data_IF_955850440772
#
_entry.id   IF_955850440772
#
_cell.length_a   1.000
_cell.length_b   1.000
_cell.length_c   1.000
_cell.angle_alpha   90.00
_cell.angle_beta   90.00
_cell.angle_gamma   90.00
#
_symmetry.space_group_name_H-M   'P 1'
#
loop_
_entity.id
_entity.type
_entity.pdbx_description
1 polymer ?
#
# COMPACT_ATOMS: atom_id res chain seq x y z
N UNK A 1 39.53 -5.37 -8.43
CA UNK A 1 38.33 -5.82 -9.36
C UNK A 1 36.97 -6.29 -8.52
N UNK A 2 37.06 -6.82 -7.19
CA UNK A 2 35.87 -6.99 -6.47
C UNK A 2 35.06 -6.15 -5.94
N UNK A 3 35.73 -4.71 -5.64
CA UNK A 3 34.98 -3.30 -5.27
C UNK A 3 34.27 -3.19 -6.60
N UNK A 4 34.41 -3.38 -7.48
CA UNK A 4 33.84 -2.68 -8.86
C UNK A 4 32.75 -3.43 -8.83
N UNK A 5 32.78 -4.80 -9.33
CA UNK A 5 31.18 -5.68 -9.06
C UNK A 5 30.27 -5.83 -8.06
N UNK A 6 30.76 -5.38 -6.79
CA UNK A 6 29.60 -4.76 -5.74
C UNK A 6 28.91 -3.49 -5.87
N UNK A 7 29.55 -2.70 -6.91
CA UNK A 7 28.76 -1.36 -6.94
C UNK A 7 28.04 -1.71 -7.89
N UNK A 8 28.59 -2.25 -9.18
CA UNK A 8 27.24 -2.37 -10.68
C UNK A 8 25.71 -2.95 -9.42
N UNK A 9 26.35 -4.34 -8.58
CA UNK A 9 25.41 -5.30 -8.23
C UNK A 9 24.46 -4.22 -7.10
N UNK A 10 25.15 -3.15 -6.41
CA UNK A 10 24.15 -2.26 -5.42
C UNK A 10 23.04 -1.66 -6.53
N UNK A 11 24.19 -1.05 -7.82
CA UNK A 11 23.20 -0.05 -9.16
C UNK A 11 21.75 -0.99 -8.95
N UNK A 12 22.16 -2.11 -9.96
CA UNK A 12 21.57 -3.02 -10.46
C UNK A 12 19.67 -3.14 -9.02
N UNK A 13 20.08 -3.20 -8.37
CA UNK A 13 19.34 -3.68 -6.84
C UNK A 13 18.70 -2.07 -6.67
N UNK A 14 19.31 -1.06 -6.69
CA UNK A 14 18.55 -0.08 -6.25
C UNK A 14 17.79 0.30 -7.55
N UNK A 15 18.12 0.31 -8.73
CA UNK A 15 17.40 0.58 -10.20
C UNK A 15 16.28 -0.65 -10.03
N UNK A 16 16.31 -1.88 -9.33
CA UNK A 16 14.48 -3.15 -9.40
C UNK A 16 13.91 -2.07 -8.31
N UNK A 17 14.18 -1.45 -7.00
CA UNK A 17 14.01 -1.16 -6.19
C UNK A 17 13.01 0.46 -6.61
N UNK A 18 13.38 1.08 -7.43
CA UNK A 18 13.11 1.93 -8.26
C UNK A 18 12.22 1.83 -8.52
N UNK A 19 12.19 1.12 -9.90
CA UNK A 19 11.10 0.68 -10.91
C UNK A 19 9.93 -0.15 -10.25
N UNK A 20 10.28 -0.77 -8.60
CA UNK A 20 9.30 -1.70 -8.29
C UNK A 20 8.28 -0.74 -7.53
N UNK A 21 8.91 0.25 -6.70
CA UNK A 21 8.57 1.88 -6.14
C UNK A 21 7.53 2.28 -7.03
N UNK A 22 7.67 2.47 -8.19
CA UNK A 22 6.82 3.61 -9.45
C UNK A 22 6.16 2.41 -9.80
N UNK A 23 6.07 0.83 -10.30
CA UNK A 23 4.78 0.41 -10.77
C UNK A 23 4.02 0.58 -9.78
N UNK A 24 4.62 -0.22 -8.24
CA UNK A 24 3.65 -0.11 -7.25
C UNK A 24 2.72 1.04 -6.82
N UNK A 25 3.28 1.93 -7.39
CA UNK A 25 2.51 3.36 -6.72
C UNK A 25 1.65 3.38 -8.05
N UNK A 26 2.16 3.64 -9.92
CA UNK A 26 1.18 3.56 -10.57
C UNK A 26 0.01 3.06 -10.69
N UNK A 27 0.27 1.56 -10.86
CA UNK A 27 -0.68 0.29 -10.98
C UNK A 27 -1.77 0.51 -9.47
N UNK A 28 -1.08 0.24 -7.97
CA UNK A 28 -1.63 0.91 -7.12
C UNK A 28 -2.81 1.96 -7.23
N UNK A 29 -2.47 3.11 -7.84
CA UNK A 29 -2.99 4.11 -7.80
C UNK A 29 -4.23 4.28 -9.25
N UNK A 30 -3.96 3.13 -9.87
CA UNK A 30 -4.84 3.01 -11.34
C UNK A 30 -5.96 1.94 -10.35
N UNK A 31 -5.59 0.96 -9.53
CA UNK A 31 -6.49 0.38 -9.00
C UNK A 31 -7.09 1.01 -7.60
N UNK A 32 -6.92 2.06 -6.98
CA UNK A 32 -8.09 2.58 -6.35
C UNK A 32 -8.71 3.32 -7.07
N UNK A 33 -8.34 3.89 -8.25
CA UNK A 33 -9.26 5.01 -9.52
C UNK A 33 -10.57 3.69 -9.83
N UNK A 34 -10.23 3.07 -10.41
CA UNK A 34 -11.05 1.35 -10.94
C UNK A 34 -12.16 1.56 -9.79
N UNK A 35 -11.73 0.50 -8.57
CA UNK A 35 -12.60 0.48 -7.91
C UNK A 35 -12.98 1.81 -7.34
N UNK A 36 -12.54 3.03 -7.18
CA UNK A 36 -13.40 3.80 -7.12
C UNK A 36 -14.97 4.38 -7.55
N UNK A 37 -14.29 3.86 -9.42
CA UNK A 37 -15.31 4.37 -10.70
C UNK A 37 -16.76 2.91 -10.21
N UNK A 38 -15.97 1.50 -10.11
CA UNK A 38 -17.17 0.41 -9.73
C UNK A 38 -18.05 1.11 -8.61
N UNK A 39 -17.35 1.77 -7.23
CA UNK A 39 -18.18 1.78 -6.09
C UNK A 39 -19.01 3.30 -6.39
N UNK A 40 -18.89 4.25 -7.12
CA UNK A 40 -19.28 5.15 -7.68
C UNK A 40 -20.52 4.38 -8.90
N UNK A 41 -20.63 3.21 -9.82
CA UNK A 41 -21.59 3.15 -9.95
C UNK A 41 -22.56 2.11 -9.04
N UNK A 42 -22.09 1.13 -8.13
CA UNK A 42 -22.42 0.20 -7.50
C UNK A 42 -23.36 1.45 -5.97
N UNK A 43 -22.93 2.32 -5.75
CA UNK A 43 -23.57 3.29 -4.83
C UNK A 43 -25.02 3.79 -5.91
N UNK A 44 -25.09 3.99 -7.39
CA UNK A 44 -26.00 4.60 -7.52
C UNK A 44 -27.13 3.64 -7.63
N UNK A 45 -27.08 2.31 -7.71
CA UNK A 45 -28.52 1.55 -7.12
C UNK A 45 -28.99 1.52 -6.06
N UNK A 46 -30.41 2.10 -5.83
CA UNK A 46 -30.48 2.52 -4.38
C UNK A 46 -30.73 1.19 -3.60
N UNK A 47 -31.47 0.08 -4.57
CA UNK A 47 -31.74 -1.20 -3.22
C UNK A 47 -29.86 -1.78 -2.80
N UNK A 48 -28.87 -1.46 -3.59
CA UNK A 48 -27.48 -1.39 -2.93
C UNK A 48 -26.94 -0.97 -1.73
N UNK A 49 -27.12 0.38 -2.35
CA UNK A 49 -26.87 1.38 -1.53
C UNK A 49 -27.65 0.75 -0.01
N UNK A 50 -28.88 0.88 0.02
CA UNK A 50 -29.84 0.70 1.02
C UNK A 50 -28.93 -1.13 1.74
N UNK A 51 -28.55 -1.66 1.06
CA UNK A 51 -27.67 -3.19 1.40
C UNK A 51 -26.46 -2.74 2.44
N UNK A 52 -25.99 -2.33 1.99
CA UNK A 52 -24.39 -1.26 2.45
C UNK A 52 -24.46 -0.49 3.45
N UNK A 53 -26.13 -0.20 3.62
CA UNK A 53 -26.21 1.09 4.97
C UNK A 53 -26.17 0.67 6.01
N UNK A 54 -26.06 -0.68 6.33
CA UNK A 54 -25.70 -1.71 7.68
C UNK A 54 -25.04 -2.70 7.66
N UNK A 55 -23.75 -2.64 8.37
CA UNK A 55 -23.85 -1.64 10.03
C UNK A 55 -23.35 -0.10 9.74
N UNK A 56 -23.17 0.18 8.51
CA UNK A 56 -22.44 2.06 8.44
C UNK A 56 -22.52 2.01 6.97
N UNK A 57 -21.97 3.02 6.73
CA UNK A 57 -22.15 3.93 5.82
C UNK A 57 -21.99 3.16 4.18
N UNK A 58 -22.56 3.26 3.15
CA UNK A 58 -21.84 2.75 1.88
C UNK A 58 -20.48 4.02 1.66
N UNK A 59 -20.92 4.82 1.94
CA UNK A 59 -19.64 5.62 1.39
C UNK A 59 -18.52 4.85 2.27
N UNK A 60 -18.54 5.11 3.74
CA UNK A 60 -16.92 4.45 4.43
C UNK A 60 -16.58 3.07 3.43
N UNK A 61 -17.97 2.18 3.20
CA UNK A 61 -17.60 0.78 2.70
C UNK A 61 -16.52 0.75 0.66
N UNK A 62 -17.23 2.10 0.76
CA UNK A 62 -16.27 2.74 -0.69
C UNK A 62 -14.64 2.90 -0.73
N UNK A 63 -14.78 3.56 0.50
CA UNK A 63 -13.48 4.71 0.80
C UNK A 63 -12.59 3.41 1.74
N UNK A 64 -12.58 2.75 2.35
CA UNK A 64 -11.90 1.47 2.75
C UNK A 64 -11.48 0.13 1.41
N UNK A 65 -12.90 0.56 0.68
CA UNK A 65 -12.42 -0.63 -0.67
C UNK A 65 -11.60 -0.32 -1.42
N UNK A 66 -11.30 0.88 -1.65
CA UNK A 66 -10.90 1.60 -2.92
C UNK A 66 -9.57 2.02 -2.03
N UNK A 67 -9.25 1.90 -0.95
CA UNK A 67 -7.61 2.16 -0.02
C UNK A 67 -7.35 0.66 -0.30
N UNK A 68 -7.65 0.14 0.28
CA UNK A 68 -7.69 -1.87 0.13
C UNK A 68 -7.14 -2.03 -0.96
N UNK A 69 -7.56 -1.53 -1.93
CA UNK A 69 -7.43 -2.50 -3.46
C UNK A 69 -6.06 -1.55 -4.17
N UNK A 70 -6.05 -0.08 -3.85
CA UNK A 70 -4.85 0.39 -4.23
C UNK A 70 -3.43 -0.21 -3.37
N UNK A 71 -3.61 0.27 -2.16
CA UNK A 71 -2.03 -0.56 -1.15
C UNK A 71 -2.23 -1.85 -1.63
N UNK A 72 -3.04 -2.57 -1.70
CA UNK A 72 -2.92 -4.20 -1.82
C UNK A 72 -2.27 -4.37 -3.33
N UNK A 73 -2.89 -4.04 -4.06
CA UNK A 73 -2.11 -4.23 -5.60
C UNK A 73 -0.49 -3.58 -5.80
N UNK A 74 -0.57 -2.15 -5.07
CA UNK A 74 0.91 -1.59 -5.28
C UNK A 74 1.84 -2.38 -3.82
N UNK A 75 1.17 -2.92 -3.44
CA UNK A 75 2.36 -3.71 -2.38
C UNK A 75 2.23 -5.13 -3.23
N UNK A 76 1.56 -6.22 -3.58
CA UNK A 76 2.08 -7.02 -4.08
C UNK A 76 3.23 -6.49 -5.54
N UNK A 77 2.96 -6.07 -6.67
CA UNK A 77 3.36 -5.27 -7.69
C UNK A 77 4.88 -5.15 -6.69
N UNK A 78 5.20 -4.02 -5.81
CA UNK A 78 6.26 -3.57 -5.56
C UNK A 78 7.05 -4.61 -4.70
N UNK A 79 6.20 -6.01 -4.01
CA UNK A 79 7.31 -6.91 -3.70
C UNK A 79 7.63 -8.13 -4.37
N UNK A 80 7.00 -8.08 -5.80
CA UNK A 80 7.34 -8.80 -7.07
C UNK A 80 8.46 -8.11 -7.64
N UNK A 81 8.76 -6.95 -7.79
CA UNK A 81 9.64 -6.19 -8.20
C UNK A 81 10.54 -5.71 -7.33
N UNK A 82 10.53 -5.52 -6.47
CA UNK A 82 11.58 -4.99 -5.75
C UNK A 82 12.66 -6.04 -5.13
N UNK A 83 13.70 -5.96 -5.58
CA UNK A 83 14.99 -6.66 -4.88
C UNK A 83 15.75 -6.35 -3.38
N UNK A 84 15.71 -7.66 -2.24
CA UNK A 84 16.06 -6.53 -1.30
C UNK A 84 17.09 -6.37 -1.25
N UNK A 85 17.85 -5.75 -0.50
CA UNK A 85 19.58 -5.06 -0.17
C UNK A 85 20.46 -6.49 0.31
N UNK A 86 21.69 -6.27 0.68
CA UNK A 86 22.53 -6.32 1.59
C UNK A 86 22.04 -6.88 2.85
N UNK A 87 20.86 -5.71 3.62
CA UNK A 87 20.47 -5.92 4.86
C UNK A 87 19.15 -6.63 4.84
N UNK A 88 18.62 -7.21 3.73
CA UNK A 88 17.96 -8.17 3.45
C UNK A 88 16.29 -7.07 3.56
N UNK A 89 16.27 -5.82 2.98
CA UNK A 89 15.23 -5.14 3.48
C UNK A 89 14.90 -4.62 1.61
N UNK A 90 13.41 -4.80 1.32
CA UNK A 90 12.78 -4.20 -0.49
C UNK A 90 12.94 -2.58 0.25
N UNK A 91 13.82 -1.71 0.23
CA UNK A 91 13.81 -0.52 -0.06
C UNK A 91 12.22 0.66 -0.80
N UNK A 92 11.96 -0.43 -1.83
CA UNK A 92 11.16 0.41 -2.75
C UNK A 92 9.55 -0.13 -2.01
N UNK A 93 9.29 -1.03 -1.46
CA UNK A 93 8.36 -1.30 -0.14
C UNK A 93 8.18 -0.80 0.77
N UNK A 94 9.27 -0.03 1.31
CA UNK A 94 9.41 0.57 2.44
C UNK A 94 8.82 2.04 2.45
N UNK A 95 9.71 2.65 0.89
CA UNK A 95 9.29 3.70 0.60
C UNK A 95 8.07 4.01 0.10
N UNK A 96 7.27 3.20 -0.35
CA UNK A 96 5.78 2.90 -1.17
C UNK A 96 4.97 3.31 0.20
N UNK A 97 5.75 2.29 1.18
CA UNK A 97 4.32 1.96 2.38
C UNK A 97 4.55 3.58 3.22
N UNK A 98 5.39 4.23 3.33
CA UNK A 98 6.03 5.26 4.23
C UNK A 98 4.94 6.79 3.15
N UNK A 99 5.31 6.68 1.81
CA UNK A 99 4.87 7.29 1.12
C UNK A 99 2.94 7.51 1.70
N UNK A 100 2.27 6.21 1.52
CA UNK A 100 0.88 5.79 1.79
C UNK A 100 0.48 6.34 3.07
N UNK A 101 1.27 5.78 4.23
CA UNK A 101 0.89 6.42 5.28
C UNK A 101 0.62 7.85 5.29
N UNK A 102 1.81 8.75 4.72
CA UNK A 102 1.98 10.11 4.80
C UNK A 102 0.40 11.36 4.22
N UNK A 103 0.48 10.06 3.08
CA UNK A 103 -0.14 11.19 2.17
C UNK A 103 -1.75 10.78 2.69
N UNK A 104 -2.23 9.91 2.66
CA UNK A 104 -3.59 9.35 3.60
C UNK A 104 -3.66 9.97 5.35
N UNK A 105 -2.47 9.91 5.71
CA UNK A 105 -2.43 10.38 7.28
C UNK A 105 -2.73 12.24 6.86
N UNK A 106 -2.35 12.36 5.95
CA UNK A 106 -2.88 14.10 5.55
C UNK A 106 -3.85 14.17 5.72
N UNK A 107 -4.43 13.53 4.62
CA UNK A 107 -5.70 13.55 3.97
C UNK A 107 -7.01 13.24 5.12
N UNK A 108 -6.91 12.43 6.34
CA UNK A 108 -7.34 12.20 7.11
C UNK A 108 -7.21 13.57 8.34
N UNK A 109 -6.16 13.75 8.41
CA UNK A 109 -6.30 14.84 9.42
C UNK A 109 -7.03 16.17 8.70
N UNK A 110 -6.41 16.33 7.53
CA UNK A 110 -7.25 17.77 6.76
C UNK A 110 -8.81 17.43 7.01
N UNK A 111 -9.08 16.13 6.75
CA UNK A 111 -10.72 16.12 6.80
C UNK A 111 -11.23 16.36 8.08
N UNK A 112 -10.89 16.03 9.49
CA UNK A 112 -10.65 16.23 10.80
C UNK A 112 -10.60 17.78 10.64
N UNK A 113 -9.72 18.36 10.29
CA UNK A 113 -9.41 19.72 10.37
C UNK A 113 -10.84 20.51 9.77
N UNK A 114 -11.61 19.53 8.54
CA UNK A 114 -12.68 20.59 7.59
C UNK A 114 -13.78 20.11 7.73
N UNK A 115 -14.00 18.91 8.70
CA UNK A 115 -15.37 18.27 8.24
C UNK A 115 -15.64 17.42 9.80
N UNK A 116 -14.31 18.08 10.58
CA UNK A 116 -15.04 17.06 12.06
C UNK A 116 -14.69 15.01 11.54
N UNK A 117 -15.18 14.75 12.72
CA UNK A 117 -14.94 13.29 12.76
C UNK A 117 -16.48 12.81 11.63
N UNK A 118 -15.40 12.16 10.25
CA UNK A 118 -16.70 11.47 9.47
C UNK A 118 -16.15 10.73 8.78
N UNK A 119 -16.83 10.26 7.52
CA UNK A 119 -16.78 8.60 6.75
C UNK A 119 -15.25 8.74 6.25
N UNK A 120 -14.87 10.14 6.09
CA UNK A 120 -13.52 10.83 4.79
C UNK A 120 -11.95 10.50 6.11
N UNK A 121 -12.64 10.77 7.19
CA UNK A 121 -11.57 10.52 8.23
C UNK A 121 -10.93 8.93 8.11
N UNK A 122 -12.30 8.48 8.63
CA UNK A 122 -12.09 6.83 8.83
C UNK A 122 -12.06 6.21 7.92
N UNK A 123 -12.47 6.69 6.39
CA UNK A 123 -11.49 5.70 5.16
C UNK A 123 -10.20 5.89 4.89
N UNK A 124 -9.50 7.41 5.07
CA UNK A 124 -8.42 8.02 5.04
C UNK A 124 -7.71 7.13 5.94
N UNK A 125 -8.28 7.12 7.46
CA UNK A 125 -7.37 6.81 8.41
C UNK A 125 -6.95 5.22 8.45
N UNK A 126 -7.89 4.63 7.98
CA UNK A 126 -8.27 2.98 7.47
C UNK A 126 -6.75 2.44 6.37
N UNK A 127 -7.08 3.89 5.37
CA UNK A 127 -6.31 3.34 4.30
C UNK A 127 -4.46 3.64 4.40
N UNK A 128 -4.35 4.58 5.18
CA UNK A 128 -3.15 5.02 5.86
C UNK A 128 -2.57 3.88 7.08
N UNK A 129 -3.50 3.21 7.39
CA UNK A 129 -2.81 2.31 8.44
C UNK A 129 -2.77 0.73 7.29
N UNK A 130 -3.18 0.97 6.14
CA UNK A 130 -2.88 -0.50 5.37
C UNK A 130 -1.32 -0.12 4.60
N UNK A 131 -0.76 0.88 4.67
CA UNK A 131 0.17 1.20 4.33
C UNK A 131 1.19 0.86 5.29
N UNK A 132 0.95 0.08 6.25
CA UNK A 132 1.59 -0.99 7.04
C UNK A 132 1.86 -2.17 6.53
N UNK A 133 1.17 -3.01 5.52
CA UNK A 133 1.63 -3.80 5.01
C UNK A 133 2.70 -3.83 4.06
N UNK A 134 2.72 -2.90 3.09
CA UNK A 134 4.26 -3.36 1.68
C UNK A 134 5.34 -2.68 3.03
N UNK A 135 5.29 -2.04 4.46
CA UNK A 135 6.70 -2.10 5.20
C UNK A 135 7.24 -3.42 5.43
N UNK A 136 6.03 -4.68 5.88
CA UNK A 136 6.14 -5.34 6.47
C UNK A 136 6.25 -6.88 6.22
N UNK A 137 6.13 -6.16 4.31
CA UNK A 137 6.82 -7.08 3.25
C UNK A 137 7.77 -6.36 2.81
N UNK A 138 8.53 -5.47 2.83
CA UNK A 138 9.88 -5.00 3.11
C UNK A 138 10.76 -5.67 4.10
N UNK A 139 10.32 -6.54 4.80
CA UNK A 139 10.91 -6.73 5.93
C UNK A 139 11.21 -8.54 6.20
N UNK A 140 9.71 -9.09 5.16
CA UNK A 140 9.50 -10.24 5.30
C UNK A 140 10.86 -11.42 5.17
N UNK A 141 11.98 -11.22 4.50
CA UNK A 141 12.91 -12.10 4.26
C UNK A 141 14.07 -12.07 5.61
N UNK A 142 13.66 -11.59 6.46
CA UNK A 142 14.86 -12.16 7.56
C UNK A 142 13.96 -12.78 8.74
N UNK A 143 12.66 -13.23 8.19
CA UNK A 143 11.61 -14.75 9.20
C UNK A 143 12.03 -15.69 8.63
N UNK A 144 12.25 -16.06 7.51
CA UNK A 144 12.25 -17.08 6.90
C UNK A 144 13.69 -18.28 7.48
N UNK A 145 14.52 -17.06 7.09
CA UNK A 145 16.04 -17.45 7.98
C UNK A 145 16.66 -17.55 9.29
N UNK A 146 15.32 -16.91 9.95
CA UNK A 146 15.43 -17.32 11.37
C UNK A 146 14.68 -18.90 12.03
N UNK A 147 13.80 -18.61 11.25
CA UNK A 147 13.38 -20.61 11.64
C UNK A 147 14.49 -21.58 10.98
N UNK A 148 14.94 -21.38 9.78
CA UNK A 148 15.44 -22.36 9.71
C UNK A 148 16.65 -23.13 10.08
N UNK A 149 17.32 -21.83 11.19
CA UNK A 149 18.45 -22.46 11.96
C UNK A 149 17.65 -22.64 13.70
N UNK A 150 17.01 -22.39 13.57
CA UNK A 150 16.56 -23.12 15.13
C UNK A 150 15.82 -24.50 15.18
N UNK A 151 15.98 -25.22 13.70
CA UNK A 151 15.69 -26.34 13.62
C UNK A 151 17.18 -27.56 13.26
N UNK A 152 17.98 -26.66 13.78
CA UNK A 152 19.30 -27.52 13.97
C UNK A 152 19.97 -28.03 14.97
#
# INVERSE_FOLDING_TARGET
MKKMEGQQKNAAVWGRNIIGFVLGAVLGYAAYFVTGVLFGFLLSVRWLAALLSWPSTPLLYALFGMGLAGVGVGTLIAGKVCLPSSKGVKTGCLVLGGLIILYFGLCAVSSLLSHGLSDYVWGYGATALMGLLPIEEAKSKKRHRKMAVTRR
#
